data_IF_429273245164
#
_entry.id   IF_429273245164
#
_cell.length_a   1.000
_cell.length_b   1.000
_cell.length_c   1.000
_cell.angle_alpha   90.00
_cell.angle_beta   90.00
_cell.angle_gamma   90.00
#
_symmetry.space_group_name_H-M   'P 1'
#
loop_
_entity.id
_entity.type
_entity.pdbx_description
1 polymer ?
#
# COMPACT_ATOMS: atom_id res chain seq x y z
N UNK A 1 6.45 -27.48 23.08
CA UNK A 1 7.72 -27.08 22.02
C UNK A 1 7.46 -26.84 21.01
N UNK A 2 8.39 -25.93 20.39
CA UNK A 2 8.41 -25.90 18.59
C UNK A 2 9.30 -27.02 18.10
N UNK A 3 9.06 -27.81 17.14
CA UNK A 3 9.61 -28.68 16.70
C UNK A 3 9.44 -28.36 14.89
N UNK A 4 11.06 -28.75 14.25
CA UNK A 4 11.29 -28.66 12.78
C UNK A 4 10.92 -29.70 12.05
N UNK A 5 9.76 -30.08 11.35
CA UNK A 5 9.50 -31.15 10.88
C UNK A 5 10.22 -31.08 9.43
N UNK A 6 10.58 -32.18 8.82
CA UNK A 6 11.18 -31.93 7.05
C UNK A 6 10.37 -31.28 5.88
N UNK A 7 10.83 -30.14 5.79
CA UNK A 7 10.08 -28.76 4.81
C UNK A 7 9.68 -27.87 5.61
N UNK A 8 10.74 -26.98 6.03
CA UNK A 8 10.64 -25.32 5.97
C UNK A 8 9.19 -24.83 6.64
N UNK A 9 8.44 -25.24 7.60
CA UNK A 9 7.50 -24.95 8.10
C UNK A 9 7.35 -24.91 9.64
N UNK A 10 7.09 -23.89 10.37
CA UNK A 10 7.35 -23.92 12.15
C UNK A 10 5.85 -24.35 12.62
N UNK A 11 6.01 -25.31 13.38
CA UNK A 11 4.58 -25.39 14.05
C UNK A 11 4.42 -25.69 15.29
N UNK A 12 3.75 -25.09 16.42
CA UNK A 12 3.44 -25.06 17.46
C UNK A 12 2.53 -26.24 18.06
N UNK A 13 2.82 -26.93 18.93
CA UNK A 13 2.18 -28.14 19.59
C UNK A 13 1.56 -27.92 20.63
N UNK A 14 0.57 -28.27 20.73
CA UNK A 14 -0.21 -27.98 22.38
C UNK A 14 0.36 -29.48 23.68
N UNK A 15 0.58 -28.93 24.73
CA UNK A 15 0.90 -29.85 25.39
C UNK A 15 -0.03 -31.20 26.15
N UNK A 16 -1.27 -30.21 26.24
CA UNK A 16 -2.36 -30.61 26.91
C UNK A 16 -3.30 -31.27 26.18
N UNK A 17 -3.01 -31.27 24.38
CA UNK A 17 -4.18 -32.07 23.96
C UNK A 17 -3.45 -33.02 22.44
N UNK A 18 -2.39 -32.67 22.77
CA UNK A 18 -1.61 -32.90 21.02
C UNK A 18 -1.96 -32.23 20.02
N UNK A 19 -2.64 -31.26 19.81
CA UNK A 19 -2.99 -30.64 18.53
C UNK A 19 -1.75 -29.72 18.23
N UNK A 20 -1.58 -30.01 16.82
CA UNK A 20 -0.52 -29.38 15.82
C UNK A 20 -1.01 -28.43 15.11
N UNK A 21 -1.03 -26.79 15.60
CA UNK A 21 -0.76 -25.84 14.56
C UNK A 21 0.04 -25.50 13.63
N UNK A 22 -0.07 -24.90 12.46
CA UNK A 22 0.93 -24.54 11.27
C UNK A 22 1.21 -22.92 12.12
N UNK A 23 2.00 -23.01 11.86
CA UNK A 23 2.27 -20.98 11.95
C UNK A 23 2.93 -20.73 10.30
N UNK A 24 1.92 -19.61 9.36
CA UNK A 24 2.51 -19.18 8.42
C UNK A 24 3.57 -18.21 8.34
N UNK A 25 4.47 -18.45 7.68
CA UNK A 25 6.22 -17.85 7.39
C UNK A 25 6.17 -16.81 7.13
N UNK A 26 5.27 -16.12 6.28
CA UNK A 26 5.05 -14.87 5.86
C UNK A 26 4.46 -13.14 6.54
N UNK A 27 4.18 -13.71 7.92
CA UNK A 27 3.30 -12.91 8.22
C UNK A 27 3.69 -12.64 9.64
N UNK A 28 5.17 -12.75 10.26
CA UNK A 28 5.92 -11.71 11.29
C UNK A 28 7.54 -12.22 11.11
N UNK A 29 8.13 -11.17 12.03
CA UNK A 29 9.41 -10.88 11.99
C UNK A 29 10.53 -12.11 12.81
N UNK A 30 9.17 -12.28 13.67
CA UNK A 30 9.47 -13.40 14.66
C UNK A 30 10.07 -14.68 14.13
N UNK A 31 8.64 -15.51 12.94
CA UNK A 31 8.94 -16.74 11.97
C UNK A 31 10.14 -16.86 11.63
N UNK A 32 10.50 -15.51 10.79
CA UNK A 32 11.57 -15.08 10.26
C UNK A 32 13.04 -16.04 11.22
N UNK A 33 12.68 -14.98 11.65
CA UNK A 33 14.17 -14.88 13.19
C UNK A 33 14.40 -16.48 13.33
N UNK A 34 13.21 -17.19 14.01
CA UNK A 34 13.28 -18.66 14.53
C UNK A 34 13.80 -19.71 13.59
N UNK A 35 13.11 -19.55 11.80
CA UNK A 35 13.84 -20.35 10.78
C UNK A 35 15.38 -20.22 10.94
N UNK A 36 15.63 -18.77 10.93
CA UNK A 36 17.30 -18.53 11.02
C UNK A 36 18.13 -18.78 11.66
N UNK A 37 17.59 -19.26 12.91
CA UNK A 37 18.29 -19.37 14.52
C UNK A 37 17.85 -20.92 14.87
N UNK A 38 17.76 -21.51 14.02
CA UNK A 38 17.76 -22.80 14.40
C UNK A 38 19.13 -24.33 14.36
N UNK A 39 19.49 -24.16 15.30
CA UNK A 39 20.71 -24.94 15.09
C UNK A 39 20.29 -26.23 14.23
N UNK A 40 20.90 -26.50 13.30
CA UNK A 40 21.23 -27.25 12.09
C UNK A 40 21.79 -28.59 13.14
N UNK A 41 20.93 -29.78 13.74
CA UNK A 41 21.78 -31.19 14.00
C UNK A 41 22.07 -31.95 12.47
N UNK A 42 23.34 -32.23 12.22
CA UNK A 42 23.44 -32.38 11.35
C UNK A 42 22.90 -33.99 10.56
N UNK A 43 22.54 -33.95 9.88
CA UNK A 43 22.68 -34.96 8.59
C UNK A 43 22.93 -35.20 7.42
N UNK A 44 24.14 -36.16 6.81
CA UNK A 44 25.27 -36.31 5.99
C UNK A 44 23.98 -36.74 4.62
N UNK A 45 23.87 -35.88 3.40
CA UNK A 45 23.92 -36.94 1.89
C UNK A 45 24.51 -36.13 0.76
N UNK A 46 25.98 -36.10 0.62
CA UNK A 46 26.41 -36.70 -0.60
C UNK A 46 25.61 -36.09 -2.16
N UNK A 47 26.14 -35.54 -2.65
CA UNK A 47 26.56 -35.65 -4.74
C UNK A 47 25.38 -34.41 -5.07
N UNK A 48 25.95 -33.75 -6.43
CA UNK A 48 27.39 -33.71 -7.34
C UNK A 48 27.48 -32.71 -7.70
N UNK A 49 28.65 -31.96 -8.01
CA UNK A 49 29.28 -31.71 -9.18
C UNK A 49 28.65 -30.69 -10.23
N UNK A 50 29.33 -29.21 -10.45
CA UNK A 50 30.10 -28.70 -11.42
C UNK A 50 29.63 -28.24 -12.75
N UNK A 51 30.00 -27.44 -13.68
CA UNK A 51 29.61 -25.82 -14.21
C UNK A 51 29.90 -25.73 -15.95
N UNK A 52 30.10 -24.69 -16.09
CA UNK A 52 30.17 -24.32 -17.07
C UNK A 52 29.30 -24.21 -18.29
N UNK A 53 28.92 -23.22 -19.38
CA UNK A 53 30.07 -22.76 -20.31
C UNK A 53 29.53 -21.30 -20.71
N UNK A 54 30.05 -20.01 -20.66
CA UNK A 54 30.13 -19.03 -21.86
C UNK A 54 30.07 -19.99 -23.47
N UNK A 55 29.67 -18.89 -23.92
CA UNK A 55 30.37 -18.09 -25.65
C UNK A 55 29.99 -16.62 -25.28
N UNK A 56 31.40 -15.90 -25.95
CA UNK A 56 31.73 -14.86 -26.33
C UNK A 56 31.79 -14.37 -28.08
N UNK A 57 30.91 -13.46 -28.31
CA UNK A 57 31.81 -12.41 -29.38
C UNK A 57 30.53 -11.81 -30.26
N UNK A 58 30.28 -10.20 -29.64
CA UNK A 58 30.62 -9.52 -30.69
C UNK A 58 30.43 -8.82 -32.38
N UNK A 59 29.61 -7.73 -32.19
CA UNK A 59 29.54 -7.14 -33.52
C UNK A 59 28.39 -6.07 -33.96
N UNK A 60 28.95 -4.79 -33.64
CA UNK A 60 28.21 -3.44 -33.99
C UNK A 60 26.95 -3.48 -34.80
N UNK A 61 26.55 -1.95 -33.91
CA UNK A 61 25.66 -1.05 -34.35
C UNK A 61 24.47 -0.76 -34.60
N UNK A 62 23.84 0.42 -34.12
CA UNK A 62 22.40 1.52 -34.34
C UNK A 62 21.23 1.28 -34.05
N UNK A 63 21.12 2.26 -32.99
CA UNK A 63 19.54 2.58 -32.82
C UNK A 63 18.67 2.38 -33.54
N UNK A 64 17.85 1.59 -32.65
CA UNK A 64 16.63 1.87 -32.80
C UNK A 64 15.54 1.34 -31.38
N UNK A 65 14.38 2.54 -31.21
CA UNK A 65 13.73 2.22 -30.09
C UNK A 65 13.24 0.84 -29.14
N UNK A 66 13.63 0.86 -28.27
CA UNK A 66 13.43 -0.35 -27.63
C UNK A 66 12.08 0.60 -26.76
N UNK A 67 10.56 0.45 -26.80
CA UNK A 67 9.48 0.61 -26.55
C UNK A 67 9.18 -0.85 -26.13
N UNK A 68 9.53 -1.26 -25.16
CA UNK A 68 9.68 -2.71 -24.40
C UNK A 68 9.30 -2.43 -22.64
N UNK A 69 8.51 -1.26 -22.45
CA UNK A 69 8.24 -0.82 -21.20
C UNK A 69 7.04 -1.82 -21.12
N UNK A 70 7.26 -3.04 -20.71
CA UNK A 70 6.39 -4.14 -19.91
C UNK A 70 6.49 -3.99 -18.28
N UNK A 71 5.81 -2.91 -18.09
CA UNK A 71 5.31 -2.90 -16.61
C UNK A 71 3.51 -2.42 -16.46
N UNK A 72 2.61 -3.19 -16.19
CA UNK A 72 1.67 -3.56 -15.80
C UNK A 72 1.19 -2.13 -15.64
N UNK A 73 0.49 -1.22 -16.92
CA UNK A 73 -0.27 0.27 -16.50
C UNK A 73 -1.81 0.33 -15.72
N UNK A 74 -1.25 -0.16 -14.53
CA UNK A 74 -2.55 -0.26 -13.02
C UNK A 74 -3.36 0.76 -12.86
N UNK A 75 -3.08 1.57 -14.27
CA UNK A 75 -4.11 3.07 -14.30
C UNK A 75 -5.50 2.76 -15.26
N UNK A 76 -4.94 1.69 -15.74
CA UNK A 76 -5.89 1.65 -17.63
C UNK A 76 -7.42 1.17 -16.98
N UNK A 77 -7.41 0.53 -15.58
CA UNK A 77 -9.01 -0.14 -15.18
C UNK A 77 -9.84 1.26 -14.76
N UNK A 78 -9.39 2.24 -14.45
CA UNK A 78 -10.02 3.45 -13.80
C UNK A 78 -9.54 4.86 -14.67
N UNK A 79 -8.37 4.76 -15.30
CA UNK A 79 -8.07 6.24 -15.54
C UNK A 79 -8.28 6.92 -17.03
N UNK A 80 -8.97 6.08 -18.08
CA UNK A 80 -8.96 6.37 -19.92
C UNK A 80 -10.50 7.11 -19.61
N UNK A 81 -10.88 7.66 -18.23
CA UNK A 81 -12.19 8.39 -17.79
C UNK A 81 -12.07 9.57 -16.75
N UNK A 82 -11.60 10.85 -17.24
CA UNK A 82 -12.21 11.44 -15.95
C UNK A 82 -11.25 13.11 -17.23
N UNK A 83 -12.34 14.12 -17.60
CA UNK A 83 -11.94 15.37 -17.65
C UNK A 83 -13.71 15.82 -17.54
N UNK A 84 -13.40 16.69 -16.51
CA UNK A 84 -14.79 17.64 -16.29
C UNK A 84 -16.21 17.77 -16.56
N UNK A 85 -16.64 17.74 -15.16
CA UNK A 85 -17.74 18.69 -15.01
C UNK A 85 -18.96 18.55 -15.60
N UNK A 86 -19.32 18.19 -16.46
CA UNK A 86 -21.00 17.22 -16.58
C UNK A 86 -20.60 16.50 -17.06
N UNK A 87 -19.58 15.48 -16.36
CA UNK A 87 -18.68 14.20 -17.40
C UNK A 87 -18.81 13.33 -16.33
N UNK A 88 -19.49 13.15 -15.23
CA UNK A 88 -18.95 12.37 -14.40
C UNK A 88 -19.40 10.71 -13.91
N UNK A 89 -19.97 10.70 -15.09
CA UNK A 89 -20.57 8.94 -15.58
C UNK A 89 -20.18 8.80 -16.51
N UNK A 90 -20.41 9.66 -17.60
CA UNK A 90 -20.62 9.11 -19.08
C UNK A 90 -20.04 8.77 -20.09
N UNK A 91 -18.82 9.50 -19.82
CA UNK A 91 -17.65 9.00 -20.56
C UNK A 91 -17.25 7.69 -21.00
N UNK A 92 -17.65 6.44 -20.39
CA UNK A 92 -17.06 5.25 -20.85
C UNK A 92 -17.70 4.42 -21.16
N UNK A 93 -19.05 4.28 -21.89
CA UNK A 93 -19.47 3.15 -22.76
C UNK A 93 -18.66 2.79 -23.99
N UNK A 94 -18.04 1.72 -23.93
CA UNK A 94 -17.62 0.94 -24.39
C UNK A 94 -17.48 -0.70 -24.55
N UNK A 95 -17.84 -1.44 -23.60
CA UNK A 95 -18.19 -2.67 -23.29
C UNK A 95 -19.13 -3.07 -22.63
N UNK A 96 -20.39 -2.69 -23.46
CA UNK A 96 -22.11 -2.10 -22.97
C UNK A 96 -22.88 -3.26 -21.74
N UNK A 97 -22.03 -4.32 -21.37
CA UNK A 97 -22.99 -5.04 -20.46
C UNK A 97 -22.19 -5.40 -19.35
N UNK A 98 -20.80 -5.52 -19.22
CA UNK A 98 -20.05 -5.67 -17.92
C UNK A 98 -19.50 -4.19 -16.57
N UNK A 99 -19.93 -3.45 -17.94
CA UNK A 99 -18.92 -2.23 -17.61
C UNK A 99 -20.02 -1.20 -16.94
N UNK A 100 -21.32 -1.06 -17.51
CA UNK A 100 -22.45 -0.64 -17.14
C UNK A 100 -23.45 -1.22 -15.97
N UNK A 101 -22.63 -2.49 -15.13
CA UNK A 101 -23.26 -3.47 -14.33
C UNK A 101 -22.26 -2.55 -12.88
N UNK A 102 -20.99 -2.68 -13.12
CA UNK A 102 -19.84 -1.90 -11.79
C UNK A 102 -20.38 -0.59 -11.97
N UNK A 103 -20.96 0.07 -13.04
CA UNK A 103 -20.87 1.65 -12.44
C UNK A 103 -22.23 1.89 -11.18
N UNK A 104 -23.45 0.66 -12.15
CA UNK A 104 -24.51 0.56 -11.12
C UNK A 104 -24.01 0.36 -9.80
N UNK A 105 -23.38 -0.18 -9.69
CA UNK A 105 -22.59 -0.70 -7.94
C UNK A 105 -21.91 0.19 -7.46
N UNK A 106 -21.29 1.11 -7.84
CA UNK A 106 -20.58 2.45 -7.70
C UNK A 106 -21.20 3.27 -7.42
N UNK A 107 -22.44 3.82 -8.17
CA UNK A 107 -23.23 4.81 -8.03
C UNK A 107 -24.86 4.34 -6.86
N UNK A 108 -25.24 3.00 -6.54
CA UNK A 108 -25.50 1.97 -5.51
C UNK A 108 -24.65 2.61 -4.08
N UNK A 109 -23.48 2.21 -3.90
CA UNK A 109 -22.40 2.10 -3.03
C UNK A 109 -22.32 3.89 -2.02
N UNK A 110 -21.82 5.10 -3.53
CA UNK A 110 -21.79 6.30 -3.57
C UNK A 110 -22.95 6.64 -2.68
N UNK A 111 -24.28 6.17 -2.98
CA UNK A 111 -25.32 7.12 -2.27
C UNK A 111 -25.70 6.66 -0.89
N UNK A 112 -25.65 5.05 -0.97
CA UNK A 112 -24.97 4.25 0.41
C UNK A 112 -24.03 4.72 1.45
N UNK A 113 -23.12 5.37 1.19
CA UNK A 113 -21.88 6.38 1.71
C UNK A 113 -22.32 7.70 2.18
N UNK A 114 -23.21 8.10 1.32
CA UNK A 114 -23.21 9.77 1.21
C UNK A 114 -24.88 9.85 3.12
N UNK A 115 -25.98 8.49 2.07
CA UNK A 115 -26.50 8.34 3.26
C UNK A 115 -26.58 8.39 4.57
N UNK A 116 -25.22 7.52 4.61
CA UNK A 116 -24.26 7.24 5.82
C UNK A 116 -23.96 8.12 6.44
N UNK A 117 -22.81 9.36 5.80
CA UNK A 117 -22.54 10.76 6.39
C UNK A 117 -23.70 11.42 6.72
N UNK A 118 -24.96 11.27 6.21
CA UNK A 118 -25.99 12.32 6.85
C UNK A 118 -26.58 12.36 8.14
N UNK A 119 -26.85 10.92 8.28
CA UNK A 119 -26.66 10.12 9.54
C UNK A 119 -25.55 10.65 10.66
N UNK A 120 -24.35 10.85 10.32
CA UNK A 120 -23.17 10.90 11.08
C UNK A 120 -23.14 9.32 11.93
N UNK A 121 -22.76 8.23 10.96
CA UNK A 121 -23.03 6.79 11.08
C UNK A 121 -21.51 6.25 10.57
N UNK A 122 -20.50 7.25 10.42
CA UNK A 122 -19.64 6.82 9.72
C UNK A 122 -18.18 6.94 10.62
N UNK A 123 -18.39 6.90 11.77
CA UNK A 123 -17.75 6.60 13.46
C UNK A 123 -18.06 5.49 13.66
N UNK A 124 -18.89 4.88 13.60
CA UNK A 124 -19.77 3.56 14.07
C UNK A 124 -19.19 2.33 13.58
N UNK A 125 -18.35 1.83 14.32
CA UNK A 125 -18.12 0.81 13.63
C UNK A 125 -19.08 -0.67 13.37
N UNK A 126 -20.43 -0.83 13.67
CA UNK A 126 -21.30 -1.16 13.09
C UNK A 126 -21.35 -1.37 11.36
N UNK A 127 -21.88 0.42 11.33
CA UNK A 127 -21.98 0.67 9.78
C UNK A 127 -20.74 0.98 9.28
N UNK A 128 -19.42 1.03 9.79
CA UNK A 128 -18.14 0.88 8.90
C UNK A 128 -18.54 -0.51 8.59
N UNK A 129 -18.36 -1.56 8.99
CA UNK A 129 -18.36 -3.17 8.82
C UNK A 129 -19.97 -3.67 7.86
N UNK A 130 -21.18 -2.99 7.98
CA UNK A 130 -22.26 -2.67 6.63
C UNK A 130 -21.31 -2.15 5.77
N UNK A 131 -20.82 -1.13 5.27
CA UNK A 131 -20.48 -0.74 4.42
C UNK A 131 -19.49 -1.40 3.81
N UNK A 132 -18.23 -2.27 4.62
CA UNK A 132 -17.74 -3.36 3.91
C UNK A 132 -18.11 -4.66 3.30
N UNK A 133 -19.36 -4.88 3.96
CA UNK A 133 -19.93 -6.30 3.46
C UNK A 133 -20.41 -5.69 2.36
N UNK A 134 -20.85 -4.29 2.16
CA UNK A 134 -21.84 -4.15 0.86
C UNK A 134 -20.58 -3.97 -0.45
N UNK A 135 -19.75 -3.00 -0.07
CA UNK A 135 -18.62 -3.10 -1.20
C UNK A 135 -18.48 -4.27 -1.68
N UNK A 136 -17.88 -5.43 -0.89
CA UNK A 136 -17.94 -6.91 -1.16
C UNK A 136 -18.46 -7.73 -1.93
N UNK A 137 -20.28 -7.78 -1.42
CA UNK A 137 -21.53 -7.81 -1.53
C UNK A 137 -21.38 -7.24 -3.51
N UNK A 138 -20.83 -6.19 -3.82
CA UNK A 138 -21.13 -5.88 -4.79
C UNK A 138 -19.68 -5.45 -5.65
N UNK A 139 -19.04 -6.66 -4.82
CA UNK A 139 -16.96 -6.87 -5.97
C UNK A 139 -17.02 -5.37 -6.36
N UNK A 140 -16.77 -4.56 -6.07
CA UNK A 140 -16.04 -3.15 -6.06
C UNK A 140 -15.42 -2.68 -4.78
N UNK A 141 -14.75 -3.54 -3.22
CA UNK A 141 -13.84 -3.02 -2.38
C UNK A 141 -12.60 -2.37 -2.87
N UNK A 142 -12.00 -2.90 -3.85
CA UNK A 142 -10.88 -2.33 -4.43
C UNK A 142 -10.96 -0.92 -5.09
N UNK A 143 -12.27 -0.58 -5.44
CA UNK A 143 -12.60 0.73 -5.96
C UNK A 143 -13.14 1.58 -5.20
N UNK A 144 -14.03 1.03 -4.29
CA UNK A 144 -14.55 2.19 -3.16
C UNK A 144 -13.85 3.41 -2.89
N UNK A 145 -12.28 3.54 -2.34
CA UNK A 145 -11.35 4.36 -2.00
C UNK A 145 -11.67 4.92 -2.37
N UNK A 146 -11.34 5.52 -3.61
CA UNK A 146 -11.56 6.40 -4.97
C UNK A 146 -12.69 7.48 -4.69
N UNK A 147 -13.59 6.87 -4.51
CA UNK A 147 -14.88 7.86 -4.48
C UNK A 147 -15.44 8.42 -2.78
N UNK A 148 -13.99 8.00 -1.69
CA UNK A 148 -14.28 8.78 -0.73
C UNK A 148 -14.15 9.84 -0.28
N UNK A 149 -13.03 10.27 -1.02
CA UNK A 149 -12.45 11.76 -0.86
C UNK A 149 -13.81 12.82 -1.12
N UNK A 150 -14.36 12.36 -2.62
CA UNK A 150 -15.74 13.19 -2.96
C UNK A 150 -16.50 12.97 -2.53
N UNK A 151 -17.41 12.35 -1.65
CA UNK A 151 -18.36 11.84 -1.21
C UNK A 151 -17.91 12.50 0.52
N UNK A 152 -16.58 12.50 1.05
CA UNK A 152 -16.49 12.52 1.95
C UNK A 152 -15.83 14.33 2.55
N UNK A 153 -15.30 14.54 1.78
CA UNK A 153 -13.99 15.51 2.30
C UNK A 153 -14.39 17.36 1.44
N UNK A 154 -14.09 18.33 2.47
CA UNK A 154 -14.49 19.53 1.69
C UNK A 154 -12.99 20.38 1.76
N UNK A 155 -12.82 21.34 2.15
CA UNK A 155 -11.33 22.26 2.32
C UNK A 155 -11.03 22.04 3.58
N UNK A 156 -11.32 21.05 4.39
CA UNK A 156 -10.82 20.61 6.25
C UNK A 156 -10.19 18.87 5.97
N UNK A 157 -9.83 18.76 4.80
CA UNK A 157 -9.39 17.06 4.27
C UNK A 157 -8.50 16.37 5.49
N UNK A 158 -7.54 17.23 5.90
CA UNK A 158 -6.41 16.77 7.15
C UNK A 158 -7.04 16.50 8.37
N UNK A 159 -8.31 16.98 8.36
CA UNK A 159 -9.33 16.73 9.94
C UNK A 159 -9.90 16.02 9.86
N UNK A 160 -11.17 15.72 8.61
CA UNK A 160 -11.69 14.88 7.93
C UNK A 160 -10.96 13.30 7.55
N UNK A 161 -9.80 13.32 7.65
CA UNK A 161 -9.20 12.33 7.71
C UNK A 161 -9.20 11.59 8.57
N UNK A 162 -8.82 12.25 9.65
CA UNK A 162 -8.81 11.78 11.10
C UNK A 162 -10.21 11.65 11.81
N UNK A 163 -11.40 12.33 11.10
CA UNK A 163 -12.53 11.99 11.60
C UNK A 163 -12.39 10.32 10.73
N UNK A 164 -12.68 10.23 9.90
CA UNK A 164 -13.11 9.21 9.09
C UNK A 164 -12.04 7.95 8.79
N UNK A 165 -10.74 8.08 9.77
CA UNK A 165 -9.53 7.01 10.14
C UNK A 165 -9.99 6.03 9.40
N UNK A 166 -11.34 5.19 11.31
CA UNK A 166 -11.98 4.07 11.00
C UNK A 166 -12.20 3.47 9.92
N UNK A 167 -13.15 4.46 9.13
CA UNK A 167 -13.26 3.61 7.77
C UNK A 167 -12.21 3.79 6.53
N UNK A 168 -11.32 4.46 6.55
CA UNK A 168 -10.59 4.46 5.64
C UNK A 168 -9.59 3.23 5.68
N UNK A 169 -9.25 3.01 7.00
CA UNK A 169 -8.26 1.84 7.62
C UNK A 169 -9.12 1.01 7.34
N UNK A 170 -10.36 0.72 7.16
CA UNK A 170 -11.29 -0.32 6.57
C UNK A 170 -10.97 -1.03 5.17
N UNK A 171 -11.23 0.11 4.29
CA UNK A 171 -11.39 0.09 2.75
C UNK A 171 -9.80 -0.14 2.74
N UNK A 172 -8.63 0.40 3.21
CA UNK A 172 -7.31 0.17 2.88
C UNK A 172 -6.56 -0.97 3.42
N UNK A 173 -7.01 -1.86 4.57
CA UNK A 173 -6.21 -2.35 5.14
C UNK A 173 -6.03 -3.78 4.04
N UNK A 174 -4.99 -4.00 3.87
CA UNK A 174 -4.59 -5.52 3.09
C UNK A 174 -5.30 -5.18 1.49
N UNK A 175 -5.26 -4.22 0.74
CA UNK A 175 -5.94 -3.36 -0.48
C UNK A 175 -4.93 -2.15 -1.15
N UNK A 176 -4.08 -2.83 -1.29
CA UNK A 176 -2.68 -1.60 -2.03
C UNK A 176 -3.51 -1.24 -3.30
N UNK A 177 -4.37 -2.12 -3.82
CA UNK A 177 -5.04 -1.10 -5.36
C UNK A 177 -5.78 -0.24 -4.93
N UNK A 178 -6.51 -0.26 -4.14
CA UNK A 178 -7.76 0.40 -3.06
C UNK A 178 -6.94 1.81 -2.13
N UNK A 179 -5.83 1.48 -1.67
CA UNK A 179 -4.69 2.65 -1.22
C UNK A 179 -4.10 3.85 -2.18
N UNK A 180 -3.86 3.39 -3.65
CA UNK A 180 -3.60 3.66 -4.67
C UNK A 180 -4.93 4.76 -5.19
N UNK A 181 -5.66 4.41 -5.33
CA UNK A 181 -7.07 4.57 -5.71
C UNK A 181 -7.49 6.21 -4.90
N UNK A 182 -7.45 5.46 -3.53
CA UNK A 182 -7.41 6.51 -2.57
C UNK A 182 -6.56 8.50 -2.91
N UNK A 183 -5.42 7.87 -3.22
CA UNK A 183 -4.45 9.01 -3.12
C UNK A 183 -4.80 9.69 -4.95
N UNK A 184 -5.65 8.61 -5.78
CA UNK A 184 -5.93 9.11 -7.07
C UNK A 184 -7.18 9.68 -7.11
N UNK A 185 -8.65 9.94 -6.05
CA UNK A 185 -9.26 10.04 -5.53
C UNK A 185 -9.06 11.70 -4.96
N UNK A 186 -7.89 12.02 -3.81
CA UNK A 186 -7.30 13.01 -3.46
C UNK A 186 -6.74 13.99 -4.68
N UNK A 187 -5.97 13.13 -5.84
CA UNK A 187 -5.94 13.95 -6.65
C UNK A 187 -6.72 14.88 -7.97
N UNK A 188 -8.25 13.78 -7.61
CA UNK A 188 -9.26 14.20 -8.49
C UNK A 188 -9.82 15.28 -7.71
N UNK A 189 -10.28 15.08 -6.44
CA UNK A 189 -11.37 16.72 -5.63
C UNK A 189 -10.01 17.85 -5.17
N UNK A 190 -8.88 17.50 -5.27
CA UNK A 190 -7.95 18.71 -5.22
C UNK A 190 -7.76 19.40 -6.67
N UNK A 191 -7.73 18.83 -7.78
CA UNK A 191 -7.76 19.23 -9.05
C UNK A 191 -9.01 19.67 -9.69
N UNK A 192 -10.41 19.52 -9.13
CA UNK A 192 -11.35 20.04 -9.77
C UNK A 192 -12.32 20.64 -8.79
N UNK A 193 -11.82 20.43 -7.42
CA UNK A 193 -13.18 21.28 -6.41
C UNK A 193 -11.92 23.08 -6.37
N UNK A 194 -12.71 24.05 -6.64
CA UNK A 194 -11.87 25.19 -6.64
C UNK A 194 -11.90 25.35 -5.43
N UNK A 195 -12.60 25.27 -4.02
CA UNK A 195 -12.58 25.84 -2.99
C UNK A 195 -11.25 24.81 -1.95
N UNK A 196 -11.25 23.67 -2.46
CA UNK A 196 -10.24 22.98 -1.94
C UNK A 196 -9.12 23.20 -2.44
N UNK A 197 -8.94 23.47 -3.79
CA UNK A 197 -7.80 23.67 -4.74
C UNK A 197 -7.28 25.17 -4.25
N UNK A 198 -8.05 26.00 -3.83
CA UNK A 198 -7.35 27.21 -3.38
C UNK A 198 -7.01 27.62 -1.91
N UNK A 199 -7.10 26.49 -1.35
CA UNK A 199 -6.58 25.94 0.03
C UNK A 199 -5.46 25.11 0.11
N UNK A 200 -5.49 24.08 -0.80
CA UNK A 200 -4.36 22.81 -0.08
C UNK A 200 -3.47 22.60 -1.29
N UNK A 201 -3.62 23.28 -2.33
CA UNK A 201 -2.95 23.14 -3.88
C UNK A 201 -1.64 24.17 -3.49
N UNK A 202 -1.22 23.36 -2.79
CA UNK A 202 0.76 24.14 -2.27
C UNK A 202 1.04 22.71 -1.51
N UNK A 203 2.52 23.62 -1.31
CA UNK A 203 3.59 22.32 -0.73
C UNK A 203 3.05 21.52 1.25
N UNK A 204 2.55 22.71 1.54
CA UNK A 204 2.11 22.62 3.06
C UNK A 204 0.89 21.73 2.66
N UNK A 205 0.17 22.26 1.72
CA UNK A 205 -1.39 21.67 1.85
C UNK A 205 -0.90 19.99 1.26
N UNK A 206 -0.35 19.86 0.11
CA UNK A 206 -0.09 18.71 -0.12
C UNK A 206 0.53 17.61 0.92
N UNK A 207 1.67 18.56 1.93
CA UNK A 207 2.57 17.32 2.80
C UNK A 207 1.99 17.06 3.95
N UNK A 208 0.58 17.80 4.36
CA UNK A 208 0.06 17.39 5.20
C UNK A 208 -0.96 16.67 5.35
N UNK A 209 -1.51 16.30 4.15
CA UNK A 209 -2.44 15.56 3.59
C UNK A 209 -2.23 14.00 3.36
N UNK A 210 -0.99 14.02 2.75
CA UNK A 210 0.09 12.77 2.69
C UNK A 210 0.91 11.90 3.84
N UNK A 211 1.12 13.04 5.11
CA UNK A 211 1.71 13.09 5.81
C UNK A 211 0.36 12.21 6.78
N UNK A 212 -0.28 12.63 6.85
CA UNK A 212 -1.68 12.64 7.60
C UNK A 212 -2.74 10.72 7.42
N UNK A 213 -2.31 10.64 6.27
CA UNK A 213 -2.61 8.83 5.59
C UNK A 213 -1.80 7.96 6.32
N UNK A 214 -0.39 8.47 5.83
CA UNK A 214 0.80 8.13 6.77
C UNK A 214 0.70 7.74 8.31
N UNK A 215 0.46 9.02 8.89
CA UNK A 215 0.81 8.64 10.50
C UNK A 215 -0.91 7.84 11.12
N UNK A 216 -2.03 7.90 10.10
CA UNK A 216 -3.01 6.82 10.67
C UNK A 216 -3.06 5.63 10.09
N UNK A 217 -1.74 5.22 9.18
CA UNK A 217 -1.49 4.08 8.77
C UNK A 217 -2.89 3.28 7.89
N UNK A 218 -3.27 4.18 6.84
CA UNK A 218 -3.84 4.33 6.12
C UNK A 218 -3.41 3.73 4.30
N UNK A 219 -2.19 4.52 4.08
CA UNK A 219 -1.54 4.32 2.97
C UNK A 219 -0.37 3.78 3.65
N UNK A 220 0.94 2.74 2.75
CA UNK A 220 1.72 2.12 3.09
C UNK A 220 2.74 2.80 2.00
N UNK A 221 3.50 3.28 2.55
CA UNK A 221 5.10 3.99 2.18
C UNK A 221 5.21 3.03 0.82
N UNK A 222 5.71 2.06 0.31
CA UNK A 222 5.55 1.95 -1.06
C UNK A 222 4.47 2.35 -2.20
N UNK A 223 3.59 2.33 -1.49
CA UNK A 223 2.18 3.17 -2.39
C UNK A 223 2.54 4.31 -2.73
N UNK A 224 2.77 5.52 -1.73
CA UNK A 224 3.39 6.56 -2.14
C UNK A 224 4.38 6.69 -2.85
N UNK A 225 5.52 5.73 -2.76
CA UNK A 225 6.34 6.17 -3.72
C UNK A 225 6.14 5.50 -5.36
N UNK A 226 5.04 4.33 -5.53
CA UNK A 226 5.11 4.08 -6.91
C UNK A 226 3.84 5.61 -7.47
N UNK A 227 3.35 6.18 -6.75
CA UNK A 227 1.83 6.87 -6.92
C UNK A 227 2.91 8.76 -7.62
N UNK A 228 4.23 8.28 -6.72
CA UNK A 228 4.88 9.64 -7.19
C UNK A 228 5.49 9.35 -8.50
N UNK A 229 5.97 8.18 -8.60
CA UNK A 229 6.31 7.99 -9.68
C UNK A 229 6.36 8.52 -11.06
N UNK A 230 5.12 9.17 -11.36
CA UNK A 230 4.28 9.27 -12.38
C UNK A 230 3.37 9.90 -12.29
N UNK A 231 3.30 11.29 -12.85
CA UNK A 231 2.04 12.16 -13.06
C UNK A 231 1.13 11.47 -13.99
N UNK A 232 -0.39 11.85 -13.79
CA UNK A 232 -1.19 11.51 -14.50
C UNK A 232 -1.90 11.90 -15.17
N UNK A 233 -2.00 12.24 -16.45
CA UNK A 233 -2.94 13.04 -17.33
C UNK A 233 -4.43 12.75 -17.71
N UNK A 234 -5.04 11.57 -16.47
CA UNK A 234 -6.12 11.21 -16.90
C UNK A 234 -7.19 11.25 -16.31
N UNK A 235 -6.95 11.58 -14.62
CA UNK A 235 -7.94 11.91 -13.91
C UNK A 235 -7.87 13.39 -13.50
N UNK A 236 -6.81 14.34 -14.13
CA UNK A 236 -7.10 15.78 -14.15
C UNK A 236 -5.90 16.29 -14.97
N UNK A 237 -5.94 17.57 -15.23
CA UNK A 237 -4.96 17.93 -16.34
C UNK A 237 -3.89 17.91 -15.55
N UNK A 238 -2.82 17.49 -16.55
CA UNK A 238 -1.55 17.12 -16.45
C UNK A 238 -0.71 18.21 -16.18
N UNK A 239 -1.09 19.36 -15.98
CA UNK A 239 -0.50 20.36 -15.43
C UNK A 239 -0.48 20.23 -14.06
N UNK A 240 -2.09 19.74 -13.22
CA UNK A 240 -2.42 20.14 -11.93
C UNK A 240 -1.53 18.60 -11.76
N UNK A 241 -1.67 18.02 -12.29
CA UNK A 241 -0.96 16.57 -12.05
C UNK A 241 0.63 16.54 -11.59
N UNK A 242 1.42 17.46 -12.34
CA UNK A 242 3.07 17.37 -12.22
C UNK A 242 3.01 18.42 -11.21
N UNK A 243 2.43 19.43 -11.04
CA UNK A 243 2.23 20.25 -9.45
C UNK A 243 1.86 19.28 -8.26
N UNK A 244 1.01 18.81 -8.17
CA UNK A 244 0.52 17.86 -7.34
C UNK A 244 1.83 17.06 -7.13
N UNK A 245 2.85 16.54 -7.97
CA UNK A 245 4.03 15.87 -7.86
C UNK A 245 4.66 16.76 -6.88
N UNK A 246 5.28 18.03 -7.42
CA UNK A 246 5.64 18.58 -7.32
C UNK A 246 5.74 19.30 -5.59
N UNK A 247 4.85 19.50 -5.09
CA UNK A 247 3.93 19.84 -4.09
C UNK A 247 4.39 18.74 -3.19
N UNK A 248 4.15 17.31 -3.18
CA UNK A 248 4.69 16.14 -2.80
C UNK A 248 6.01 16.22 -2.39
N UNK A 249 6.67 16.47 -3.39
CA UNK A 249 8.10 16.57 -2.66
C UNK A 249 8.73 16.15 -1.47
N UNK A 250 8.41 17.59 -1.08
CA UNK A 250 8.98 17.49 0.21
C UNK A 250 8.98 16.46 1.39
N UNK A 251 7.29 15.82 1.53
CA UNK A 251 6.95 14.57 1.91
C UNK A 251 7.80 13.42 1.07
N UNK A 252 7.79 13.13 -0.02
CA UNK A 252 8.36 11.77 -0.38
C UNK A 252 10.10 11.93 0.17
N UNK A 253 10.84 13.36 -0.11
CA UNK A 253 12.04 13.26 0.86
C UNK A 253 11.75 12.91 2.15
N UNK A 254 11.32 13.66 2.92
CA UNK A 254 11.06 13.15 4.20
C UNK A 254 11.07 11.80 4.62
N UNK A 255 10.23 11.03 4.06
CA UNK A 255 9.35 9.40 3.83
C UNK A 255 11.07 8.44 3.74
N UNK A 256 11.78 9.11 2.70
CA UNK A 256 12.85 8.38 2.29
C UNK A 256 13.93 8.27 3.95
N UNK A 257 13.87 9.87 4.40
CA UNK A 257 14.91 10.00 4.97
C UNK A 257 14.29 9.35 6.70
N UNK A 258 13.42 9.11 6.53
CA UNK A 258 12.85 8.14 7.84
C UNK A 258 12.67 6.80 8.11
N UNK A 259 12.87 6.45 6.62
CA UNK A 259 13.45 4.77 6.23
C UNK A 259 14.78 4.77 6.88
N UNK A 260 15.74 5.18 6.34
CA UNK A 260 16.99 5.30 6.58
C UNK A 260 17.64 5.33 8.06
N UNK A 261 16.94 6.22 8.38
CA UNK A 261 17.35 6.34 10.18
C UNK A 261 16.65 5.16 10.86
N UNK A 262 16.11 4.48 10.53
CA UNK A 262 15.40 3.05 11.50
C UNK A 262 16.27 2.07 11.46
N UNK A 263 17.06 1.97 10.36
CA UNK A 263 18.48 1.20 9.88
C UNK A 263 19.74 1.41 10.79
N UNK A 264 19.77 2.27 11.26
CA UNK A 264 20.84 3.13 11.95
C UNK A 264 21.03 2.82 13.48
N UNK A 265 20.24 2.00 14.33
CA UNK A 265 20.18 2.21 15.53
C UNK A 265 20.35 0.96 16.16
N UNK A 266 21.54 0.35 16.08
CA UNK A 266 21.83 -1.15 16.01
C UNK A 266 23.33 -1.72 16.33
N UNK A 267 23.90 -0.62 17.11
CA UNK A 267 25.75 -0.68 17.28
C UNK A 267 25.80 -0.24 18.63
N UNK A 268 25.27 0.05 20.16
CA UNK A 268 25.73 0.50 21.29
C UNK A 268 25.81 0.05 22.60
N UNK A 269 25.45 -1.75 22.72
CA UNK A 269 25.93 -2.12 24.34
C UNK A 269 26.70 -3.71 24.05
N UNK A 270 28.03 -3.31 23.94
CA UNK A 270 28.79 -4.38 24.44
C UNK A 270 30.36 -3.79 25.01
N UNK A 271 29.98 -2.88 25.87
CA UNK A 271 30.98 -2.94 26.96
C UNK A 271 31.17 -2.87 28.24
N UNK A 272 30.57 -4.13 28.61
CA UNK A 272 30.77 -4.40 29.81
C UNK A 272 31.15 -5.69 30.41
N UNK A 273 32.11 -5.99 30.39
CA UNK A 273 32.77 -7.54 31.80
C UNK A 273 33.55 -8.72 30.68
N UNK A 274 34.82 -8.83 31.08
CA UNK A 274 35.58 -9.79 31.24
C UNK A 274 35.83 -10.03 32.91
N UNK A 275 35.88 -11.09 33.29
CA UNK A 275 36.36 -11.15 34.96
C UNK A 275 37.50 -12.41 34.50
N UNK A 276 38.73 -11.81 34.59
CA UNK A 276 39.70 -12.94 34.60
C UNK A 276 39.65 -14.07 35.66
N UNK A 277 39.70 -15.32 35.78
CA UNK A 277 40.00 -16.15 36.09
C UNK A 277 41.25 -16.58 35.46
N UNK A 278 42.41 -17.06 36.20
CA UNK A 278 43.70 -18.00 36.45
C UNK A 278 44.54 -18.03 37.67
N UNK A 279 44.15 -18.02 38.71
CA UNK A 279 45.48 -19.02 39.02
C UNK A 279 44.83 -20.09 40.32
N UNK A 280 45.51 -21.22 40.20
CA UNK A 280 45.21 -22.27 40.91
C UNK A 280 46.56 -22.96 41.36
N UNK A 281 47.21 -22.76 42.51
CA UNK A 281 48.08 -23.81 42.32
C UNK A 281 49.54 -22.93 42.86
N UNK A 282 50.58 -22.66 43.99
CA UNK A 282 50.82 -23.92 44.59
C UNK A 282 51.52 -22.79 46.13
#
# INVERSE_FOLDING_TARGET
SFHKKNGNKICQRCDACGNTLAISMDSHKLTTFISKNCLQENGNNEGHNSPESIPTEQGATNNANDDDDGNEDWGDDLASNITNSDIHVKSMIQSEDFDNLVHEYCEQFISLLKKKKLANQLNDPLSIQELIIEAERLKILEKVPFFVPECLFTDQIVKEIEVYKMLLQKLCAKNIKGQKYLLHGLETIIGTNNEIRAKLFNTKGMSKILLKLYEEDIIVEEVFYEWYKKASKRLVDKAISEDIRKYAKEFIEWLRTAEESSDEEVDEVSSLRSPSKNDLGH
#
